data_IF_448896458143
#
_entry.id   IF_448896458143
#
_cell.length_a   1.000
_cell.length_b   1.000
_cell.length_c   1.000
_cell.angle_alpha   90.00
_cell.angle_beta   90.00
_cell.angle_gamma   90.00
#
_symmetry.space_group_name_H-M   'P 1'
#
loop_
_entity.id
_entity.type
_entity.pdbx_description
1 polymer ?
#
# COMPACT_ATOMS: atom_id res chain seq x y z
N UNK A 1 -0.41 22.87 -13.04
CA UNK A 1 -1.48 21.64 -12.40
C UNK A 1 -1.78 21.73 -11.20
N UNK A 2 -3.07 22.39 -10.92
CA UNK A 2 -3.54 22.61 -9.18
C UNK A 2 -3.53 21.27 -8.69
N UNK A 3 -2.44 20.67 -7.63
CA UNK A 3 -2.84 19.51 -6.99
C UNK A 3 -4.39 19.57 -6.10
N UNK A 4 -5.52 19.34 -6.55
CA UNK A 4 -6.57 19.21 -5.65
C UNK A 4 -6.66 18.16 -4.55
N UNK A 5 -7.84 18.63 -2.94
CA UNK A 5 -7.75 17.70 -2.61
C UNK A 5 -7.94 16.33 -2.42
N UNK A 6 -8.13 15.00 -1.99
CA UNK A 6 -8.71 14.10 -2.35
C UNK A 6 -10.00 14.04 -2.36
N UNK A 7 -10.63 12.89 -3.59
CA UNK A 7 -11.88 13.28 -3.58
C UNK A 7 -13.01 12.53 -2.30
N UNK A 8 -12.31 12.48 -1.52
CA UNK A 8 -13.00 11.79 -0.45
C UNK A 8 -12.38 11.94 1.17
N UNK A 9 -13.01 11.93 2.23
CA UNK A 9 -12.15 12.82 3.43
C UNK A 9 -11.55 11.10 3.69
N UNK A 10 -12.12 10.64 3.55
CA UNK A 10 -11.18 8.90 3.86
C UNK A 10 -9.63 8.85 2.97
N UNK A 11 -9.61 9.91 1.81
CA UNK A 11 -8.44 10.65 1.48
C UNK A 11 -6.89 10.78 2.29
N UNK A 12 -7.59 11.74 3.14
CA UNK A 12 -6.98 12.29 4.07
C UNK A 12 -6.75 11.77 5.29
N UNK A 13 -5.55 11.25 5.68
CA UNK A 13 -5.30 10.23 6.50
C UNK A 13 -3.96 10.25 6.70
N UNK A 14 -3.44 9.75 8.24
CA UNK A 14 -2.03 9.16 8.59
C UNK A 14 -1.81 8.11 8.71
N UNK A 15 -0.81 7.75 8.00
CA UNK A 15 -0.49 6.44 8.50
C UNK A 15 0.94 6.16 9.13
N UNK A 16 0.92 5.89 10.09
CA UNK A 16 1.76 5.23 11.36
C UNK A 16 2.72 4.57 10.83
N UNK A 17 4.13 5.13 10.70
CA UNK A 17 5.58 4.60 10.42
C UNK A 17 6.42 3.62 11.08
N UNK A 18 6.55 2.43 10.94
CA UNK A 18 7.48 1.55 11.50
C UNK A 18 9.35 1.78 10.79
N UNK A 19 9.90 1.62 11.78
CA UNK A 19 11.29 1.75 11.47
C UNK A 19 11.75 1.90 9.99
N UNK A 20 11.65 0.57 9.57
CA UNK A 20 11.74 -0.18 8.36
C UNK A 20 11.49 0.91 7.38
N UNK A 21 10.18 1.67 7.51
CA UNK A 21 9.57 2.47 6.43
C UNK A 21 10.07 3.73 6.74
N UNK A 22 10.16 4.29 7.66
CA UNK A 22 11.17 5.54 7.92
C UNK A 22 12.44 5.53 7.42
N UNK A 23 13.45 4.35 7.55
CA UNK A 23 14.61 4.47 6.77
C UNK A 23 14.28 4.65 5.23
N UNK A 24 13.49 4.01 4.31
CA UNK A 24 13.42 3.79 3.08
C UNK A 24 12.55 5.04 2.62
N UNK A 25 11.96 6.35 3.52
CA UNK A 25 10.95 7.21 3.16
C UNK A 25 12.59 8.46 2.97
N UNK A 26 13.27 8.33 4.15
CA UNK A 26 14.55 8.78 4.27
C UNK A 26 15.36 9.02 3.41
N UNK A 27 15.94 7.26 2.80
CA UNK A 27 16.58 7.73 1.73
C UNK A 27 15.91 7.83 0.20
N UNK A 28 14.45 7.85 0.32
CA UNK A 28 14.10 8.61 -0.83
C UNK A 28 13.86 10.23 -1.03
N UNK A 29 13.73 10.64 0.67
CA UNK A 29 13.86 11.98 0.81
C UNK A 29 15.36 12.51 0.56
N UNK A 30 16.71 11.77 0.94
CA UNK A 30 17.63 12.20 0.35
C UNK A 30 18.28 12.34 -1.91
N UNK A 31 17.05 11.05 -2.23
CA UNK A 31 17.31 11.21 -3.61
C UNK A 31 16.75 12.28 -3.89
N UNK A 32 15.58 13.11 -3.47
CA UNK A 32 14.96 14.23 -3.81
C UNK A 32 15.33 15.39 -3.55
N UNK A 33 16.05 15.16 -2.77
CA UNK A 33 16.86 17.13 -2.34
C UNK A 33 17.58 17.27 -3.62
N UNK A 34 17.80 16.68 -4.43
CA UNK A 34 18.45 17.34 -5.77
C UNK A 34 17.58 17.72 -6.75
N UNK A 35 16.08 17.62 -6.43
CA UNK A 35 15.02 17.50 -7.51
C UNK A 35 13.76 18.26 -6.93
N UNK A 36 13.51 18.74 -5.24
CA UNK A 36 12.47 18.98 -5.14
C UNK A 36 12.78 20.06 -4.32
N UNK A 37 12.26 21.59 -4.11
CA UNK A 37 12.68 22.69 -3.45
C UNK A 37 12.43 21.62 -1.70
N UNK A 38 13.63 22.69 -1.03
CA UNK A 38 13.24 22.10 0.87
C UNK A 38 11.90 22.06 1.35
N UNK A 39 11.31 22.87 1.13
CA UNK A 39 9.44 23.13 1.41
C UNK A 39 9.02 21.93 0.65
N UNK A 40 9.16 21.02 -0.38
CA UNK A 40 8.15 20.18 -0.64
C UNK A 40 8.12 19.53 0.09
N UNK A 41 7.46 19.07 -0.18
CA UNK A 41 6.35 17.22 1.09
C UNK A 41 6.37 16.20 0.48
N UNK A 42 6.13 16.26 -1.24
CA UNK A 42 5.92 15.12 -1.84
C UNK A 42 7.14 14.06 -1.52
N UNK A 43 6.45 13.16 -1.21
CA UNK A 43 7.26 12.06 -1.56
C UNK A 43 7.59 10.96 -2.49
N UNK A 44 6.96 11.54 -3.39
CA UNK A 44 7.36 11.12 -4.99
C UNK A 44 7.33 12.04 -5.65
N UNK A 45 8.34 12.06 -6.63
CA UNK A 45 8.57 13.41 -7.86
C UNK A 45 9.06 12.57 -8.93
N UNK A 46 8.66 12.72 -10.19
CA UNK A 46 9.24 12.55 -11.71
C UNK A 46 10.97 13.17 -11.28
N UNK A 47 11.59 12.88 -12.22
CA UNK A 47 13.26 13.33 -12.73
C UNK A 47 12.50 14.91 -12.48
N UNK A 48 12.11 15.67 -13.37
CA UNK A 48 11.71 16.97 -13.55
C UNK A 48 11.02 17.60 -12.29
N UNK A 49 11.13 17.01 -11.29
CA UNK A 49 10.05 17.17 -10.01
C UNK A 49 9.06 17.32 -10.13
N UNK A 50 8.31 17.06 -11.45
CA UNK A 50 6.63 17.12 -11.56
C UNK A 50 5.78 16.12 -10.73
N UNK A 51 4.73 15.65 -11.12
CA UNK A 51 3.84 14.53 -10.52
C UNK A 51 3.92 13.16 -11.34
N UNK A 52 4.59 12.13 -10.18
CA UNK A 52 4.27 10.61 -10.66
C UNK A 52 3.36 10.59 -10.38
N UNK A 53 2.44 9.85 -12.04
CA UNK A 53 1.33 9.43 -12.96
C UNK A 53 1.22 7.57 -12.06
N UNK A 54 0.24 6.81 -12.29
CA UNK A 54 0.03 5.52 -12.15
C UNK A 54 0.73 5.05 -13.36
N UNK A 55 0.50 5.04 -14.46
CA UNK A 55 1.12 4.81 -15.84
C UNK A 55 2.60 4.91 -15.84
N UNK A 56 2.95 5.81 -15.04
CA UNK A 56 4.90 5.50 -15.11
C UNK A 56 5.11 4.83 -14.36
N UNK A 57 4.15 4.52 -13.12
CA UNK A 57 4.50 3.42 -12.44
C UNK A 57 4.30 1.92 -12.55
N UNK A 58 3.37 2.08 -13.45
CA UNK A 58 3.19 0.72 -13.88
C UNK A 58 3.83 0.58 -14.94
N UNK A 59 4.49 1.47 -16.34
CA UNK A 59 5.81 0.89 -17.03
C UNK A 59 7.10 0.77 -16.10
N UNK A 60 7.16 1.33 -15.05
CA UNK A 60 8.93 1.06 -14.52
C UNK A 60 8.51 -0.39 -13.97
N UNK A 61 6.95 -0.76 -13.06
CA UNK A 61 7.01 -2.31 -13.01
C UNK A 61 7.04 -2.94 -14.37
N UNK A 62 6.46 -2.45 -15.41
CA UNK A 62 6.55 -3.45 -16.69
C UNK A 62 8.05 -3.71 -16.94
N UNK A 63 8.45 -2.90 -17.10
CA UNK A 63 10.23 -2.92 -17.76
C UNK A 63 11.12 -3.62 -16.59
N UNK A 64 10.94 -3.74 -15.39
CA UNK A 64 11.48 -4.60 -14.20
C UNK A 64 11.09 -5.65 -14.94
N UNK A 65 9.64 -6.53 -15.06
CA UNK A 65 9.52 -7.50 -15.66
C UNK A 65 10.18 -8.71 -16.89
N UNK A 66 9.91 -7.27 -17.81
CA UNK A 66 10.60 -7.45 -18.77
C UNK A 66 11.92 -8.25 -18.72
N UNK A 67 12.75 -7.04 -17.79
CA UNK A 67 14.46 -7.48 -17.23
C UNK A 67 14.25 -9.13 -16.88
N UNK A 68 13.73 -9.24 -16.05
CA UNK A 68 13.42 -10.20 -14.94
C UNK A 68 13.17 -11.71 -16.11
N UNK A 69 12.71 -11.31 -16.75
CA UNK A 69 11.94 -12.71 -18.09
C UNK A 69 13.32 -12.74 -18.85
N UNK A 70 14.02 -11.80 -19.68
CA UNK A 70 14.92 -11.94 -19.95
C UNK A 70 16.30 -12.86 -18.99
N UNK A 71 16.61 -12.39 -18.16
CA UNK A 71 17.38 -12.92 -16.56
C UNK A 71 16.57 -14.77 -16.40
N UNK A 72 15.63 -15.27 -17.29
CA UNK A 72 14.98 -16.35 -17.12
C UNK A 72 14.42 -16.59 -15.92
N UNK A 73 13.85 -15.57 -15.49
CA UNK A 73 13.04 -15.42 -13.97
C UNK A 73 11.57 -14.70 -14.44
N UNK A 74 10.47 -15.71 -15.15
CA UNK A 74 9.59 -14.70 -15.35
C UNK A 74 8.28 -14.57 -14.04
N UNK A 75 8.03 -13.48 -14.10
CA UNK A 75 7.18 -13.07 -13.19
C UNK A 75 5.78 -12.80 -13.92
N UNK A 76 4.63 -13.54 -13.04
CA UNK A 76 3.34 -12.94 -14.21
C UNK A 76 2.90 -11.24 -13.82
N UNK A 77 2.42 -11.01 -14.66
CA UNK A 77 2.62 -9.08 -15.01
C UNK A 77 1.48 -8.98 -13.76
N UNK A 78 1.77 -7.96 -13.15
CA UNK A 78 0.89 -7.05 -11.94
C UNK A 78 1.34 -5.29 -12.24
N UNK A 79 -0.06 -4.82 -11.52
CA UNK A 79 0.14 -3.25 -11.60
C UNK A 79 0.79 -3.05 -9.98
N UNK A 80 0.73 -1.56 -10.31
CA UNK A 80 0.97 -0.97 -8.85
C UNK A 80 -0.32 -0.93 -7.92
N UNK A 81 -1.66 -1.71 -8.28
CA UNK A 81 -2.85 -1.54 -7.39
C UNK A 81 -2.64 -2.90 -6.95
N UNK A 82 -1.71 -4.08 -7.37
CA UNK A 82 -1.56 -5.57 -6.91
C UNK A 82 -1.09 -5.75 -5.21
N UNK A 83 0.40 -4.57 -5.96
CA UNK A 83 0.92 -3.89 -5.03
C UNK A 83 0.26 -3.83 -3.13
N UNK A 84 -1.06 -3.35 -3.40
CA UNK A 84 -1.94 -2.44 -2.34
C UNK A 84 -2.39 -3.77 -1.71
N UNK A 85 -2.93 -4.65 -3.02
CA UNK A 85 -3.41 -5.37 -2.21
C UNK A 85 -2.77 -6.99 -1.43
N UNK A 86 -1.61 -6.94 -1.89
CA UNK A 86 -0.72 -7.93 -1.34
C UNK A 86 -0.55 -6.90 0.18
N UNK A 87 0.12 -5.69 0.31
CA UNK A 87 -0.02 -5.16 1.81
C UNK A 87 -1.31 -5.92 2.48
N UNK A 88 -2.07 -5.41 1.79
CA UNK A 88 -3.64 -5.46 2.35
C UNK A 88 -3.70 -7.15 3.38
N UNK A 89 -3.52 -8.09 2.39
CA UNK A 89 -3.51 -9.68 2.30
C UNK A 89 -2.15 -9.91 3.59
N UNK A 90 -1.13 -9.64 3.39
CA UNK A 90 -0.28 -9.85 4.37
C UNK A 90 -0.57 -9.24 5.95
N UNK A 91 -1.10 -7.70 5.82
CA UNK A 91 -1.49 -7.47 6.96
C UNK A 91 -2.55 -8.02 7.51
N UNK A 92 -3.28 -8.88 6.98
CA UNK A 92 -4.97 -9.54 7.42
C UNK A 92 -4.11 -10.71 8.02
N UNK A 93 -3.01 -11.67 7.28
CA UNK A 93 -2.49 -12.46 7.86
C UNK A 93 -1.73 -12.59 8.96
N UNK A 94 -1.55 -11.83 9.37
CA UNK A 94 -0.55 -11.17 10.60
C UNK A 94 -1.38 -11.11 11.64
N UNK A 95 -2.57 -11.28 11.74
CA UNK A 95 -3.37 -10.54 12.37
C UNK A 95 -4.32 -9.38 12.45
N UNK A 96 -3.78 -8.15 11.65
CA UNK A 96 -3.74 -7.15 11.72
C UNK A 96 -5.30 -6.58 11.68
N UNK A 97 -5.85 -6.12 12.15
CA UNK A 97 -7.36 -5.34 12.36
C UNK A 97 -8.09 -4.74 11.16
N UNK A 98 -8.72 -5.38 10.92
CA UNK A 98 -9.34 -4.77 9.51
C UNK A 98 -10.00 -2.84 9.41
N UNK A 99 -10.63 -3.00 10.33
CA UNK A 99 -10.79 -1.17 11.04
C UNK A 99 -9.20 -0.28 10.80
N UNK A 100 -8.14 -0.90 11.05
CA UNK A 100 -6.96 -0.12 11.05
C UNK A 100 -6.90 -0.54 9.39
N UNK A 101 -6.66 -1.37 9.05
CA UNK A 101 -6.39 -1.85 7.42
C UNK A 101 -7.13 -0.82 6.49
N UNK A 102 -8.44 -0.49 6.96
CA UNK A 102 -9.52 0.32 6.81
C UNK A 102 -8.98 1.71 6.26
N UNK A 103 -8.52 2.35 7.61
CA UNK A 103 -7.89 3.20 7.58
C UNK A 103 -6.79 3.46 7.25
N UNK A 104 -5.92 2.76 7.22
CA UNK A 104 -4.35 2.76 6.35
C UNK A 104 -4.39 2.70 5.02
N UNK A 105 -5.66 2.17 4.35
CA UNK A 105 -5.67 1.82 2.83
C UNK A 105 -6.69 3.33 2.29
N UNK A 106 -7.23 3.80 3.04
CA UNK A 106 -8.32 4.94 3.04
C UNK A 106 -9.90 4.93 1.98
N UNK A 107 -9.99 3.20 2.65
CA UNK A 107 -11.23 2.89 2.01
C UNK A 107 -12.78 4.09 3.31
N UNK A 108 -14.05 4.05 1.84
CA UNK A 108 -14.80 4.75 2.50
C UNK A 108 -15.76 3.82 3.55
N UNK A 109 -15.81 2.64 3.17
CA UNK A 109 -16.66 1.70 3.48
C UNK A 109 -15.95 0.40 3.99
N UNK A 110 -16.16 -0.07 5.33
CA UNK A 110 -15.70 -1.35 5.91
C UNK A 110 -15.67 -2.55 5.12
N UNK A 111 -17.13 -2.65 4.40
CA UNK A 111 -17.44 -4.05 3.41
C UNK A 111 -16.58 -4.36 2.75
N UNK A 112 -15.82 -3.49 1.51
CA UNK A 112 -14.28 -4.03 0.90
C UNK A 112 -13.44 -4.18 1.78
N UNK A 113 -13.07 -3.97 2.95
CA UNK A 113 -12.14 -4.56 3.87
C UNK A 113 -12.25 -6.01 4.54
N UNK A 114 -13.65 -6.02 5.02
CA UNK A 114 -14.11 -7.57 5.33
C UNK A 114 -14.41 -8.47 4.72
N UNK A 115 -14.75 -8.10 3.03
CA UNK A 115 -14.73 -8.99 2.41
C UNK A 115 -13.37 -9.50 1.59
N UNK A 116 -12.16 -8.77 1.77
CA UNK A 116 -11.26 -9.36 1.66
C UNK A 116 -10.19 -10.47 2.89
N UNK A 117 -10.74 -9.76 4.35
CA UNK A 117 -10.73 -10.36 5.32
C UNK A 117 -11.27 -11.68 5.62
N UNK A 118 -12.84 -12.02 5.09
CA UNK A 118 -13.37 -13.39 4.90
C UNK A 118 -12.74 -13.88 3.92
N UNK A 119 -12.14 -13.56 2.68
CA UNK A 119 -11.73 -14.34 1.99
C UNK A 119 -10.20 -14.87 1.89
N UNK A 120 -9.69 -13.68 2.95
CA UNK A 120 -8.05 -14.21 3.46
C UNK A 120 -7.83 -15.22 4.74
N UNK A 121 -8.78 -15.17 5.34
CA UNK A 121 -8.96 -15.80 6.61
C UNK A 121 -10.31 -17.00 6.64
N UNK A 122 -10.41 -17.45 5.84
CA UNK A 122 -12.00 -18.49 5.85
C UNK A 122 -12.70 -19.20 6.88
N UNK A 123 -11.15 -19.89 7.54
CA UNK A 123 -12.22 -20.31 8.96
C UNK A 123 -11.86 -19.42 10.48
N UNK A 124 -11.88 -18.35 10.37
CA UNK A 124 -11.30 -17.51 11.35
C UNK A 124 -12.72 -17.38 12.35
N UNK A 125 -13.99 -17.87 11.74
CA UNK A 125 -15.06 -17.68 13.07
C UNK A 125 -15.25 -19.09 13.96
N UNK A 126 -14.38 -20.43 13.23
CA UNK A 126 -14.32 -21.20 14.03
C UNK A 126 -13.17 -20.79 15.34
N UNK A 127 -11.94 -20.64 14.87
CA UNK A 127 -10.99 -20.34 15.54
C UNK A 127 -11.35 -19.58 16.68
N UNK A 128 -11.84 -18.19 16.18
CA UNK A 128 -12.66 -17.52 17.65
C UNK A 128 -13.26 -18.25 18.21
N UNK A 129 -14.43 -18.96 18.10
CA UNK A 129 -15.46 -19.91 18.91
C UNK A 129 -14.53 -20.71 20.01
N UNK A 130 -13.65 -21.28 18.90
CA UNK A 130 -12.28 -22.66 19.84
C UNK A 130 -11.71 -21.37 20.78
N UNK A 131 -11.23 -20.24 20.57
CA UNK A 131 -10.72 -19.40 21.76
C UNK A 131 -11.51 -18.85 22.78
N UNK A 132 -12.83 -19.26 22.54
CA UNK A 132 -13.94 -18.08 23.83
C UNK A 132 -13.98 -19.04 24.66
N UNK A 133 -13.28 -18.24 25.66
CA UNK A 133 -13.28 -19.01 26.84
C UNK A 133 -14.46 -18.64 27.93
N UNK A 134 -15.82 -19.28 27.89
CA UNK A 134 -17.19 -18.73 28.28
C UNK A 134 -17.02 -19.39 29.44
N UNK A 135 -16.83 -18.93 30.84
CA UNK A 135 -16.99 -18.70 32.20
C UNK A 135 -18.48 -18.95 32.64
N UNK A 136 -19.25 -19.82 33.30
CA UNK A 136 -20.52 -20.24 33.11
C UNK A 136 -20.03 -20.16 34.79
#
# INVERSE_FOLDING_TARGET
MNIGSPKSEAGKRNIPLNETIKGVLSSQRKKLGNILPMNDNRVFASVYGGIVHNHAINRAISDALARLEEQGKPIEHFTAHALRDTFATRYIEQGGSPQTLKTILGHSGLAMTMDLYSHVLPNTKQKEMDNLKIVL
#
